data_IF_482120611394
#
_entry.id   IF_482120611394
#
_cell.length_a   1.000
_cell.length_b   1.000
_cell.length_c   1.000
_cell.angle_alpha   90.00
_cell.angle_beta   90.00
_cell.angle_gamma   90.00
#
_symmetry.space_group_name_H-M   'P 1'
#
loop_
_entity.id
_entity.type
_entity.pdbx_description
1 polymer ?
#
# COMPACT_ATOMS: atom_id res chain seq x y z
N UNK A 1 -2.81 0.55 -11.35
CA UNK A 1 -3.47 1.70 -11.80
C UNK A 1 -2.72 3.10 -12.63
N UNK A 2 -1.94 3.68 -11.13
CA UNK A 2 -1.26 4.76 -12.07
C UNK A 2 0.20 4.54 -13.40
N UNK A 3 0.39 3.10 -13.47
CA UNK A 3 1.62 2.72 -14.52
C UNK A 3 0.86 2.68 -16.01
N UNK A 4 -0.64 2.52 -15.62
CA UNK A 4 -1.80 2.86 -16.93
C UNK A 4 -2.51 3.97 -17.10
N UNK A 5 -2.01 4.80 -16.39
CA UNK A 5 -2.94 6.23 -16.11
C UNK A 5 -2.18 7.38 -17.31
N UNK A 6 -0.78 7.43 -17.35
CA UNK A 6 -0.75 8.78 -18.55
C UNK A 6 -0.47 8.13 -19.57
N UNK A 7 -0.63 6.58 -20.07
CA UNK A 7 -1.12 6.58 -21.30
C UNK A 7 -2.49 6.76 -21.74
N UNK A 8 -2.97 7.25 -20.70
CA UNK A 8 -4.49 7.64 -21.01
C UNK A 8 -4.79 9.14 -20.68
N UNK A 9 -3.70 9.50 -20.61
CA UNK A 9 -4.04 11.28 -20.01
C UNK A 9 -4.14 11.88 -18.83
N UNK A 10 -3.58 10.80 -18.23
CA UNK A 10 -3.95 11.96 -16.76
C UNK A 10 -2.60 12.02 -16.57
N UNK A 11 -2.46 13.31 -16.12
CA UNK A 11 -1.15 13.96 -15.80
C UNK A 11 -1.13 14.50 -14.62
N UNK A 12 -2.09 14.36 -13.45
CA UNK A 12 -2.02 14.67 -12.21
C UNK A 12 -3.00 13.68 -11.60
N UNK A 13 -2.67 13.49 -10.13
CA UNK A 13 -3.60 12.04 -9.03
C UNK A 13 -3.50 13.05 -8.06
N UNK A 14 -4.12 12.64 -6.66
CA UNK A 14 -3.94 13.25 -5.50
C UNK A 14 -3.96 11.62 -5.14
N UNK A 15 -2.35 11.63 -4.10
CA UNK A 15 -2.27 10.24 -3.56
C UNK A 15 -1.34 10.32 -2.73
N UNK A 16 -1.25 9.20 -1.44
CA UNK A 16 0.00 9.80 -0.76
C UNK A 16 1.17 9.29 -1.22
N UNK A 17 1.96 9.82 -1.26
CA UNK A 17 3.71 9.93 -2.28
C UNK A 17 4.71 9.27 -1.54
N UNK A 18 4.14 9.13 -0.14
CA UNK A 18 5.26 7.89 0.90
C UNK A 18 5.19 6.52 0.30
N UNK A 19 4.00 5.93 -0.40
CA UNK A 19 3.20 5.22 0.21
C UNK A 19 3.15 4.41 -1.47
N UNK A 20 4.02 4.91 -2.54
CA UNK A 20 3.61 4.77 -3.67
C UNK A 20 5.09 3.90 -4.42
N UNK A 21 4.81 2.62 -4.00
CA UNK A 21 5.71 1.44 -4.45
C UNK A 21 6.08 1.90 -6.35
N UNK A 22 7.39 1.64 -6.75
CA UNK A 22 8.01 1.30 -7.79
C UNK A 22 7.31 0.37 -8.09
N UNK A 23 6.57 0.61 -9.55
CA UNK A 23 6.18 -0.54 -10.45
C UNK A 23 7.05 -2.18 -10.49
N UNK A 24 8.33 -1.74 -11.05
CA UNK A 24 8.94 -2.70 -11.18
C UNK A 24 9.73 -3.65 -9.59
N UNK A 25 9.34 -2.82 -8.89
CA UNK A 25 9.37 -4.00 -7.41
C UNK A 25 8.30 -4.41 -6.63
N UNK A 26 7.06 -4.28 -7.70
CA UNK A 26 5.37 -4.85 -7.60
C UNK A 26 5.99 -6.55 -7.74
N UNK A 27 5.59 -7.31 -7.16
CA UNK A 27 5.71 -9.08 -7.01
C UNK A 27 4.68 -9.27 -8.26
N UNK A 28 5.35 -10.17 -9.17
CA UNK A 28 4.24 -10.51 -10.49
C UNK A 28 2.98 -10.62 -10.47
N UNK A 29 3.16 -11.64 -9.04
CA UNK A 29 1.32 -11.94 -8.76
C UNK A 29 0.99 -11.21 -8.30
N UNK A 30 1.00 -11.01 -7.41
CA UNK A 30 0.15 -9.31 -6.95
C UNK A 30 -0.24 -8.35 -8.35
N UNK A 31 0.50 -8.02 -9.13
CA UNK A 31 0.62 -7.71 -10.42
C UNK A 31 -0.29 -8.12 -11.37
N UNK A 32 -0.41 -9.04 -11.74
CA UNK A 32 -1.53 -9.95 -12.49
C UNK A 32 -2.48 -10.04 -11.92
N UNK A 33 -3.10 -10.18 -10.54
CA UNK A 33 -3.93 -10.04 -9.86
C UNK A 33 -4.92 -8.88 -9.84
N UNK A 34 -4.12 -7.52 -9.56
CA UNK A 34 -4.25 -6.20 -9.78
C UNK A 34 -4.79 -5.58 -11.04
N UNK A 35 -4.13 -6.12 -11.87
CA UNK A 35 -4.68 -6.07 -13.69
C UNK A 35 -5.80 -6.81 -13.86
N UNK A 36 -6.07 -8.20 -13.43
CA UNK A 36 -7.19 -8.15 -13.63
C UNK A 36 -8.40 -7.28 -13.02
N UNK A 37 -8.68 -7.25 -12.06
CA UNK A 37 -9.28 -6.34 -11.39
C UNK A 37 -9.56 -5.64 -11.99
N UNK A 38 -8.40 -4.90 -12.36
CA UNK A 38 -8.55 -3.00 -12.64
C UNK A 38 -9.23 -2.95 -13.93
N UNK A 39 -8.77 -4.05 -15.07
CA UNK A 39 -9.76 -4.42 -16.49
C UNK A 39 -10.69 -5.31 -16.71
N UNK A 40 -11.26 -5.53 -15.21
CA UNK A 40 -12.38 -7.00 -15.20
C UNK A 40 -12.14 -7.66 -16.03
N UNK A 41 -11.14 -8.13 -16.47
CA UNK A 41 -10.86 -9.45 -17.11
C UNK A 41 -11.16 -11.03 -16.97
N UNK A 42 -11.31 -10.93 -15.42
CA UNK A 42 -11.98 -12.17 -14.58
C UNK A 42 -12.94 -12.23 -13.67
N UNK A 43 -14.23 -12.41 -13.69
CA UNK A 43 -15.57 -12.48 -13.18
C UNK A 43 -15.22 -12.69 -11.60
N UNK A 44 -14.07 -13.34 -10.92
CA UNK A 44 -13.69 -14.06 -10.04
C UNK A 44 -12.26 -12.96 -9.44
N UNK A 45 -11.88 -11.85 -10.18
CA UNK A 45 -11.00 -11.34 -9.51
C UNK A 45 -10.85 -10.82 -8.37
N UNK A 46 -12.16 -10.53 -7.73
CA UNK A 46 -12.34 -9.94 -6.31
C UNK A 46 -11.93 -11.02 -5.47
N UNK A 47 -12.26 -12.25 -6.01
CA UNK A 47 -11.87 -13.04 -4.60
C UNK A 47 -10.77 -14.05 -4.60
N UNK A 48 -10.14 -14.10 -5.99
CA UNK A 48 -8.67 -14.31 -5.97
C UNK A 48 -7.33 -12.71 -5.46
N UNK A 49 -7.49 -12.06 -5.49
CA UNK A 49 -7.03 -11.13 -4.97
C UNK A 49 -7.14 -11.02 -3.24
N UNK A 50 -8.81 -10.97 -2.80
CA UNK A 50 -8.78 -11.39 -1.78
C UNK A 50 -8.42 -12.26 -0.63
N UNK A 51 -8.22 -13.73 -1.06
CA UNK A 51 -7.72 -15.00 -1.43
C UNK A 51 -6.22 -15.04 -1.01
N UNK A 52 -5.50 -13.81 -1.59
CA UNK A 52 -3.84 -13.53 -1.88
C UNK A 52 -3.10 -12.77 -0.75
N UNK A 53 -4.11 -11.27 -0.04
CA UNK A 53 -4.10 -10.98 0.40
C UNK A 53 -4.10 -11.41 1.69
N UNK A 54 -5.30 -12.35 2.16
CA UNK A 54 -5.21 -13.33 3.66
C UNK A 54 -4.33 -14.10 3.48
N UNK A 55 -3.61 -14.42 2.48
CA UNK A 55 -2.22 -15.78 2.68
C UNK A 55 -1.13 -14.60 2.89
N UNK A 56 -1.14 -13.39 2.47
CA UNK A 56 0.32 -12.65 3.09
C UNK A 56 0.06 -11.96 4.78
N UNK A 57 -1.03 -12.10 5.06
CA UNK A 57 -1.39 -11.35 6.59
C UNK A 57 -1.29 -12.19 7.21
N UNK A 58 -1.23 -13.80 6.62
CA UNK A 58 -0.84 -14.87 8.05
C UNK A 58 0.62 -15.18 7.69
N UNK A 59 1.01 -14.48 6.41
CA UNK A 59 2.93 -14.54 6.47
C UNK A 59 3.38 -13.49 7.79
N UNK A 60 2.80 -12.26 7.07
CA UNK A 60 3.16 -11.43 8.05
C UNK A 60 1.85 -10.55 8.98
N UNK A 61 1.87 -12.01 10.65
CA UNK A 61 1.08 -11.02 11.24
C UNK A 61 2.27 -9.51 11.84
N UNK A 62 2.20 -8.53 11.15
CA UNK A 62 2.59 -7.35 11.95
C UNK A 62 2.37 -7.35 13.36
N UNK A 63 3.47 -7.82 14.16
CA UNK A 63 3.17 -6.87 15.79
C UNK A 63 2.59 -6.00 15.77
N UNK A 64 1.85 -5.32 15.95
CA UNK A 64 1.17 -3.80 16.34
C UNK A 64 2.82 -3.51 16.70
N UNK A 65 3.44 -2.39 16.39
CA UNK A 65 4.73 -1.28 16.29
C UNK A 65 3.82 -0.70 17.58
N UNK A 66 3.24 -0.96 18.70
CA UNK A 66 2.72 -0.34 19.73
C UNK A 66 3.91 1.00 19.77
N UNK A 67 3.74 2.32 18.98
CA UNK A 67 4.84 3.24 18.73
C UNK A 67 4.89 3.66 20.36
N UNK A 68 5.52 3.54 21.04
CA UNK A 68 5.94 3.78 22.59
C UNK A 68 6.05 5.49 23.08
N UNK A 69 6.29 6.07 21.94
CA UNK A 69 6.99 7.54 22.40
C UNK A 69 5.31 8.03 22.09
N UNK A 70 4.05 7.71 21.83
CA UNK A 70 2.87 8.16 21.50
C UNK A 70 2.47 8.01 23.01
N UNK A 71 2.61 6.78 24.03
CA UNK A 71 2.16 7.47 24.84
C UNK A 71 2.61 8.20 26.24
N UNK A 72 3.63 8.93 25.65
CA UNK A 72 4.58 9.52 26.20
C UNK A 72 3.59 11.35 27.07
N UNK A 73 4.54 11.85 27.14
CA UNK A 73 3.68 13.22 27.81
C UNK A 73 3.95 14.08 26.09
N UNK A 74 2.91 15.15 26.47
CA UNK A 74 2.99 15.99 24.75
C UNK A 74 4.50 17.06 24.72
N UNK A 75 4.71 17.22 25.49
CA UNK A 75 6.44 17.60 25.26
C UNK A 75 7.09 16.43 24.78
N UNK A 76 7.22 15.16 24.92
CA UNK A 76 8.17 14.16 24.38
C UNK A 76 7.10 14.06 23.01
N UNK A 77 6.61 13.72 22.69
CA UNK A 77 5.90 13.90 21.78
C UNK A 77 6.27 14.86 20.22
N UNK A 78 6.57 15.95 21.35
CA UNK A 78 6.72 17.25 20.29
C UNK A 78 8.14 17.34 19.97
N UNK A 79 9.31 16.78 20.68
CA UNK A 79 10.33 16.56 20.71
C UNK A 79 10.54 15.46 19.93
N UNK A 80 9.72 14.27 19.68
CA UNK A 80 9.83 13.49 18.66
C UNK A 80 9.42 13.72 17.40
N UNK A 81 8.45 14.72 17.26
CA UNK A 81 8.67 14.69 16.01
C UNK A 81 9.14 15.99 15.62
N UNK A 82 9.90 16.90 15.94
CA UNK A 82 10.60 17.57 15.55
C UNK A 82 11.78 16.97 15.16
N UNK A 83 12.41 16.20 15.41
CA UNK A 83 14.11 15.18 15.41
C UNK A 83 14.23 14.72 14.62
N UNK A 84 12.48 13.85 13.94
CA UNK A 84 12.98 12.67 12.83
C UNK A 84 12.16 13.88 11.76
N UNK A 85 12.58 14.51 10.87
CA UNK A 85 12.42 14.90 9.67
C UNK A 85 12.84 13.52 8.52
#
# INVERSE_FOLDING_TARGET
>A
FFFLSPQVGMDMGIVNAGNLPVYDDIDKELMLLCENLIWNRDPDATENLLAYAQNIVKRGKKMDQTEEWREGRVEERLEYALVKV
#
